data_IF_371135560003
#
_entry.id   IF_371135560003
#
_cell.length_a   1.000
_cell.length_b   1.000
_cell.length_c   1.000
_cell.angle_alpha   90.00
_cell.angle_beta   90.00
_cell.angle_gamma   90.00
#
_symmetry.space_group_name_H-M   'P 1'
#
loop_
_entity.id
_entity.type
_entity.pdbx_description
1 polymer ?
#
# COMPACT_ATOMS: atom_id res chain seq x y z
N UNK A 1 -41.92 47.57 44.82
CA UNK A 1 -40.70 47.29 44.50
C UNK A 1 -39.91 46.21 43.53
N UNK A 2 -40.09 46.52 42.98
CA UNK A 2 -39.84 44.99 41.84
C UNK A 2 -38.93 44.74 41.80
N UNK A 3 -38.27 42.75 41.75
CA UNK A 3 -37.30 42.41 41.58
C UNK A 3 -37.71 41.35 40.96
N UNK A 4 -37.34 41.05 39.76
CA UNK A 4 -37.02 39.96 38.13
C UNK A 4 -35.94 39.34 38.80
N UNK A 5 -36.39 37.61 38.93
CA UNK A 5 -35.25 37.01 39.23
C UNK A 5 -35.07 36.06 37.80
N UNK A 6 -33.58 36.50 37.25
CA UNK A 6 -33.29 36.06 36.17
C UNK A 6 -32.76 34.56 36.48
N UNK A 7 -33.21 33.62 35.81
CA UNK A 7 -32.54 32.15 35.89
C UNK A 7 -32.06 32.28 34.90
N UNK A 8 -30.42 32.17 35.15
CA UNK A 8 -29.69 32.03 33.69
C UNK A 8 -29.50 29.90 34.02
N UNK A 9 -29.67 29.25 32.82
CA UNK A 9 -29.68 28.12 32.31
C UNK A 9 -28.31 27.85 31.73
N UNK A 10 -27.16 27.60 32.83
CA UNK A 10 -25.82 27.33 32.49
C UNK A 10 -26.23 25.62 31.42
N UNK A 11 -26.11 25.32 30.00
CA UNK A 11 -26.16 24.08 29.81
C UNK A 11 -24.62 23.83 29.55
N UNK A 12 -23.76 23.17 30.72
CA UNK A 12 -22.51 22.59 30.24
C UNK A 12 -22.34 21.55 29.09
N UNK A 13 -21.71 21.54 27.91
CA UNK A 13 -22.00 20.66 26.74
C UNK A 13 -20.46 20.26 27.60
N UNK A 14 -20.28 18.57 28.11
CA UNK A 14 -19.22 17.87 28.44
C UNK A 14 -19.14 17.22 26.82
N UNK A 15 -18.11 17.94 26.67
CA UNK A 15 -17.14 17.17 25.36
C UNK A 15 -17.07 15.65 25.31
N UNK A 16 -17.33 14.66 25.33
CA UNK A 16 -16.44 13.53 25.39
C UNK A 16 -15.48 13.06 24.47
N UNK A 17 -14.33 13.01 24.85
CA UNK A 17 -13.09 12.97 24.32
C UNK A 17 -13.06 11.49 23.77
N UNK A 18 -13.13 10.72 22.75
CA UNK A 18 -12.75 9.98 22.18
C UNK A 18 -11.15 9.53 22.30
N UNK A 19 -11.19 8.55 23.06
CA UNK A 19 -9.46 7.96 23.50
C UNK A 19 -9.50 7.17 22.14
N UNK A 20 -8.26 8.26 21.49
CA UNK A 20 -7.39 7.38 20.43
C UNK A 20 -6.36 6.14 21.56
N UNK A 21 -7.24 4.76 21.18
CA UNK A 21 -6.16 4.21 21.49
C UNK A 21 -4.77 3.94 21.12
N UNK A 22 -3.89 4.70 21.72
CA UNK A 22 -2.70 4.11 20.59
C UNK A 22 -1.41 2.72 21.32
N UNK A 23 -1.60 2.56 20.34
CA UNK A 23 -0.98 1.16 20.23
C UNK A 23 0.19 1.55 21.36
N UNK A 24 0.64 -0.16 21.96
CA UNK A 24 1.88 -0.09 22.44
C UNK A 24 3.18 0.02 21.70
N UNK A 25 4.00 1.59 22.70
CA UNK A 25 5.14 1.41 21.82
C UNK A 25 6.59 0.21 21.52
N UNK A 26 6.60 -0.67 21.56
CA UNK A 26 7.23 -1.84 21.58
C UNK A 26 8.61 -1.17 21.33
N UNK A 27 9.00 -1.51 22.15
CA UNK A 27 10.92 -1.24 22.24
C UNK A 27 11.19 -2.27 21.67
N UNK A 28 12.31 -1.80 20.90
CA UNK A 28 13.12 -2.90 19.40
C UNK A 28 14.32 -2.82 20.79
N UNK A 29 14.38 -4.12 22.02
CA UNK A 29 15.45 -4.61 22.21
C UNK A 29 16.23 -5.68 21.53
N UNK A 30 17.29 -5.51 21.36
CA UNK A 30 19.00 -6.73 20.70
C UNK A 30 18.12 -7.49 19.64
N UNK A 31 19.30 -7.25 18.78
CA UNK A 31 19.83 -7.82 17.17
C UNK A 31 19.44 -9.28 17.19
N UNK A 32 18.38 -9.79 16.54
CA UNK A 32 17.77 -10.71 16.03
C UNK A 32 18.97 -10.98 14.97
N UNK A 33 19.43 -12.25 14.84
CA UNK A 33 20.42 -13.18 13.95
C UNK A 33 19.86 -13.21 12.48
N UNK A 34 21.05 -12.20 11.55
CA UNK A 34 20.73 -12.19 10.04
C UNK A 34 20.15 -13.52 9.30
N UNK A 35 18.85 -13.26 9.11
CA UNK A 35 18.06 -15.08 8.46
C UNK A 35 18.03 -14.62 7.04
N UNK A 36 18.34 -13.07 6.40
CA UNK A 36 18.50 -13.18 5.01
C UNK A 36 17.64 -13.23 3.93
N UNK A 37 16.08 -12.67 4.42
CA UNK A 37 14.83 -13.32 3.97
C UNK A 37 14.19 -11.04 3.74
N UNK A 38 14.66 -10.49 4.32
CA UNK A 38 14.13 -9.32 4.55
C UNK A 38 13.75 -8.57 3.01
N UNK A 39 12.40 -8.73 3.15
CA UNK A 39 12.43 -6.86 2.71
C UNK A 39 13.06 -6.43 3.61
N UNK A 40 13.49 -4.50 2.76
CA UNK A 40 14.72 -4.14 3.66
C UNK A 40 13.64 -3.65 5.13
N UNK A 41 14.67 -4.17 6.14
CA UNK A 41 13.66 -3.82 7.66
C UNK A 41 11.88 -4.64 8.14
N UNK A 42 11.76 -5.26 7.06
CA UNK A 42 10.15 -6.17 6.90
C UNK A 42 10.95 -7.41 7.35
N UNK A 43 9.46 -8.28 7.45
CA UNK A 43 9.62 -9.88 7.76
C UNK A 43 8.55 -10.32 7.20
N UNK A 44 8.78 -12.08 6.74
CA UNK A 44 7.85 -12.61 5.79
C UNK A 44 6.54 -12.38 6.31
N UNK A 45 5.88 -12.60 5.50
CA UNK A 45 4.44 -12.28 5.71
C UNK A 45 3.50 -13.48 6.09
N UNK A 46 2.75 -13.60 6.97
CA UNK A 46 2.16 -15.44 7.03
C UNK A 46 1.35 -15.65 6.17
N UNK A 47 2.01 -16.84 5.98
CA UNK A 47 1.23 -17.98 4.55
C UNK A 47 -0.46 -17.69 4.73
N UNK A 48 -0.89 -17.34 3.38
CA UNK A 48 -2.34 -17.51 3.37
C UNK A 48 -2.71 -16.33 4.04
N UNK A 49 -1.94 -15.09 4.83
CA UNK A 49 -2.67 -13.51 5.00
C UNK A 49 -2.66 -12.89 4.34
N UNK A 50 -3.17 -11.46 3.83
CA UNK A 50 -3.09 -10.68 2.65
C UNK A 50 -3.25 -11.28 1.06
N UNK A 51 -4.02 -11.98 1.07
CA UNK A 51 -4.20 -12.95 0.03
C UNK A 51 -5.10 -11.89 -1.21
N UNK A 52 -5.13 -10.89 -0.91
CA UNK A 52 -5.55 -9.87 -1.95
C UNK A 52 -4.39 -9.37 -2.99
N UNK A 53 -2.71 -9.25 -2.12
CA UNK A 53 -2.33 -9.36 -2.93
C UNK A 53 -1.61 -10.15 -4.33
N UNK A 54 -1.75 -9.43 -5.14
CA UNK A 54 -1.34 -9.99 -6.74
C UNK A 54 -0.03 -9.78 -7.26
N UNK A 55 0.47 -10.61 -8.15
CA UNK A 55 2.35 -10.85 -8.66
C UNK A 55 1.52 -10.69 -10.23
N UNK A 56 1.83 -9.61 -10.74
CA UNK A 56 2.04 -9.69 -12.64
C UNK A 56 3.27 -10.61 -12.70
N UNK A 57 3.48 -11.53 -13.56
CA UNK A 57 4.05 -12.04 -14.76
C UNK A 57 4.51 -12.32 -16.05
N UNK A 58 5.40 -13.08 -16.25
CA UNK A 58 5.22 -13.51 -17.91
C UNK A 58 4.84 -14.52 -18.32
N UNK A 59 4.72 -15.34 -17.36
CA UNK A 59 4.40 -16.87 -17.71
C UNK A 59 3.71 -16.98 -16.04
N UNK A 60 2.94 -18.34 -16.02
CA UNK A 60 2.38 -19.03 -15.43
C UNK A 60 3.32 -18.96 -13.79
N UNK A 61 4.63 -19.67 -14.56
CA UNK A 61 5.52 -20.38 -13.58
C UNK A 61 6.83 -19.28 -12.99
N UNK A 62 6.60 -18.13 -13.97
CA UNK A 62 7.22 -17.09 -13.60
C UNK A 62 7.59 -16.40 -12.20
N UNK A 63 8.55 -15.33 -12.25
CA UNK A 63 8.83 -15.02 -10.93
C UNK A 63 7.83 -13.11 -11.34
N UNK A 64 7.39 -12.61 -10.10
CA UNK A 64 6.80 -11.67 -10.06
C UNK A 64 7.59 -10.37 -10.05
N UNK A 65 6.84 -9.49 -11.21
CA UNK A 65 7.91 -8.18 -11.85
C UNK A 65 7.09 -7.21 -11.14
N UNK A 66 5.60 -7.18 -11.11
CA UNK A 66 5.14 -6.11 -10.36
C UNK A 66 4.18 -6.68 -9.22
N UNK A 67 3.85 -5.70 -8.06
CA UNK A 67 2.67 -6.07 -7.57
C UNK A 67 1.04 -5.41 -7.84
N UNK A 68 0.00 -6.21 -7.32
CA UNK A 68 -1.45 -5.59 -6.99
C UNK A 68 -1.82 -5.70 -6.21
N UNK A 69 -3.20 -5.59 -6.26
CA UNK A 69 -4.76 -5.63 -5.35
C UNK A 69 -5.56 -5.88 -5.93
N UNK A 70 -5.86 -7.27 -5.19
CA UNK A 70 -7.35 -7.96 -5.86
C UNK A 70 -8.41 -6.46 -5.09
N UNK A 71 -9.27 -5.97 -5.71
CA UNK A 71 -10.22 -4.98 -5.38
C UNK A 71 -11.53 -4.87 -5.77
N UNK A 72 -11.75 -5.91 -6.50
CA UNK A 72 -12.93 -6.90 -7.04
C UNK A 72 -13.16 -7.74 -7.58
N UNK A 73 -13.74 -8.93 -7.64
CA UNK A 73 -13.73 -10.37 -7.96
C UNK A 73 -12.70 -10.80 -8.96
N UNK A 74 -12.52 -9.97 -10.17
CA UNK A 74 -11.94 -10.47 -11.34
C UNK A 74 -11.32 -8.40 -11.96
N UNK A 75 -10.63 -7.85 -10.90
CA UNK A 75 -10.01 -6.59 -10.79
C UNK A 75 -9.20 -6.29 -10.31
N UNK A 76 -8.16 -6.04 -10.33
CA UNK A 76 -6.45 -5.99 -9.75
C UNK A 76 -5.97 -3.77 -9.89
N UNK A 77 -6.22 -3.52 -8.58
CA UNK A 77 -5.43 -2.32 -8.61
C UNK A 77 -4.03 -2.21 -9.10
N UNK A 78 -2.88 -1.77 -9.31
CA UNK A 78 -1.95 -1.91 -9.76
C UNK A 78 -1.22 -0.19 -9.98
N UNK A 79 0.32 -0.66 -10.22
CA UNK A 79 0.80 0.81 -10.86
C UNK A 79 0.41 1.08 -12.91
N UNK A 80 0.56 2.27 -13.45
CA UNK A 80 0.01 2.40 -14.60
C UNK A 80 1.27 1.80 -15.39
N UNK A 81 2.70 1.97 -14.48
CA UNK A 81 4.09 1.80 -15.27
C UNK A 81 4.31 0.38 -15.39
N UNK A 82 3.12 -0.57 -14.55
CA UNK A 82 3.03 -1.96 -14.56
C UNK A 82 2.66 -2.91 -15.96
N UNK A 83 1.57 -1.94 -16.43
CA UNK A 83 0.46 -2.02 -17.60
C UNK A 83 1.21 -1.46 -18.52
N UNK A 84 2.22 -2.32 -19.05
CA UNK A 84 3.02 -2.25 -20.67
C UNK A 84 2.39 -3.40 -22.02
N UNK A 85 1.66 -4.36 -21.38
CA UNK A 85 1.37 -5.32 -22.34
C UNK A 85 2.29 -6.99 -21.99
N UNK A 86 3.41 -6.63 -21.61
CA UNK A 86 4.15 -7.77 -21.12
C UNK A 86 4.02 -8.49 -20.30
N UNK A 87 3.55 -8.41 -19.08
CA UNK A 87 2.54 -9.29 -18.07
C UNK A 87 1.45 -9.92 -18.30
N UNK A 88 1.25 -10.56 -19.13
CA UNK A 88 -0.10 -11.58 -19.34
C UNK A 88 -0.75 -12.23 -18.32
N UNK A 89 0.14 -12.27 -17.43
CA UNK A 89 -0.67 -13.21 -16.05
C UNK A 89 -0.51 -12.52 -14.68
N UNK A 90 -1.64 -13.17 -13.83
CA UNK A 90 -1.66 -12.29 -13.11
C UNK A 90 -1.70 -13.15 -11.45
N UNK A 91 -1.16 -13.79 -10.06
CA UNK A 91 -1.51 -14.84 -9.76
C UNK A 91 -1.81 -13.96 -8.20
N UNK A 92 -3.31 -14.32 -7.97
CA UNK A 92 -3.51 -13.52 -6.70
C UNK A 92 -3.31 -14.31 -5.58
N UNK A 93 -2.81 -14.15 -4.22
CA UNK A 93 -2.81 -14.76 -3.22
C UNK A 93 -1.98 -15.78 -3.24
N UNK A 94 -0.64 -15.77 -4.12
CA UNK A 94 0.30 -16.26 -3.66
C UNK A 94 1.08 -16.40 -2.20
N UNK A 95 1.77 -17.20 -2.13
CA UNK A 95 2.83 -16.56 -0.80
C UNK A 95 4.15 -16.40 -1.78
N UNK A 96 5.11 -17.40 -2.66
CA UNK A 96 6.18 -17.57 -3.43
C UNK A 96 5.76 -16.59 -4.53
N UNK A 97 7.18 -15.73 -4.53
CA UNK A 97 7.54 -15.31 -6.05
C UNK A 97 7.39 -16.02 -7.08
N UNK A 98 7.94 -16.96 -7.07
CA UNK A 98 7.16 -18.28 -8.65
C UNK A 98 6.38 -19.09 -8.38
N UNK A 99 5.95 -19.43 -9.11
CA UNK A 99 5.01 -20.47 -9.48
C UNK A 99 3.17 -19.45 -9.02
N UNK A 100 2.52 -20.70 -9.00
CA UNK A 100 0.98 -20.34 -8.84
C UNK A 100 0.01 -21.51 -7.90
N UNK A 101 1.02 -22.41 -7.87
CA UNK A 101 0.10 -23.43 -6.66
C UNK A 101 -0.49 -22.76 -5.66
N UNK A 102 -0.07 -21.91 -4.96
CA UNK A 102 -0.88 -21.07 -4.05
C UNK A 102 -2.16 -20.43 -3.67
N UNK A 103 -1.75 -20.09 -5.03
CA UNK A 103 -2.45 -18.77 -5.00
C UNK A 103 -3.66 -19.00 -6.62
N UNK A 104 -4.42 -17.78 -6.88
CA UNK A 104 -5.29 -18.11 -8.14
C UNK A 104 -4.66 -17.52 -9.23
N UNK A 105 -4.18 -18.36 -10.23
CA UNK A 105 -3.99 -17.68 -11.76
C UNK A 105 -5.08 -17.34 -12.54
N UNK A 106 -4.98 -16.41 -12.94
CA UNK A 106 -5.86 -15.58 -14.15
C UNK A 106 -4.92 -14.85 -15.48
N UNK A 107 -5.59 -14.65 -16.26
CA UNK A 107 -4.71 -13.93 -17.36
C UNK A 107 -5.25 -12.49 -17.67
N UNK A 108 -4.59 -11.87 -18.09
CA UNK A 108 -4.59 -10.29 -17.92
C UNK A 108 -5.51 -9.88 -19.52
N UNK A 109 -6.53 -9.34 -19.43
CA UNK A 109 -7.20 -9.39 -20.50
C UNK A 109 -7.49 -7.78 -21.18
N UNK A 110 -7.77 -7.24 -20.00
CA UNK A 110 -7.47 -5.92 -20.36
C UNK A 110 -6.86 -4.48 -19.23
N UNK A 111 -5.75 -4.03 -19.80
CA UNK A 111 -4.73 -2.79 -18.84
C UNK A 111 -5.35 -1.69 -19.27
N UNK A 112 -6.28 -0.83 -18.21
CA UNK A 112 -6.79 0.11 -18.11
C UNK A 112 -5.93 1.53 -17.44
N UNK A 113 -5.09 2.31 -17.69
CA UNK A 113 -4.21 3.30 -17.38
C UNK A 113 -5.19 4.95 -16.30
N UNK A 114 -5.02 4.92 -15.76
CA UNK A 114 -5.47 6.48 -15.04
C UNK A 114 -5.36 7.31 -16.44
N UNK A 115 -6.46 8.32 -17.33
CA UNK A 115 -6.10 8.91 -17.91
C UNK A 115 -5.29 10.16 -17.62
N UNK A 116 -4.87 10.43 -16.76
CA UNK A 116 -3.93 11.85 -16.63
C UNK A 116 -2.45 10.44 -16.51
N UNK A 117 -1.55 11.05 -17.43
CA UNK A 117 -0.41 10.52 -17.37
C UNK A 117 0.59 10.57 -16.95
N UNK A 118 0.46 12.07 -15.33
CA UNK A 118 1.13 12.07 -14.16
C UNK A 118 1.01 11.31 -13.05
N UNK A 119 -0.05 10.53 -12.99
CA UNK A 119 -0.62 9.73 -11.89
C UNK A 119 -0.37 8.18 -12.44
N UNK A 120 0.35 7.75 -11.59
CA UNK A 120 0.98 6.23 -11.53
C UNK A 120 -0.16 5.31 -11.37
N UNK A 121 -1.36 5.26 -11.81
CA UNK A 121 -2.32 4.38 -10.86
C UNK A 121 -3.07 3.48 -12.74
N UNK A 122 -3.38 1.90 -12.38
CA UNK A 122 -4.14 1.28 -13.35
C UNK A 122 -4.82 0.31 -13.03
N UNK A 123 -5.49 -0.31 -13.31
CA UNK A 123 -6.62 -1.39 -13.67
C UNK A 123 -6.26 -2.38 -14.15
N UNK A 124 -6.31 -3.68 -13.81
CA UNK A 124 -6.39 -4.79 -15.09
C UNK A 124 -7.27 -5.75 -15.06
N UNK A 125 -7.91 -6.20 -16.00
CA UNK A 125 -8.79 -6.84 -15.70
C UNK A 125 -8.66 -8.07 -16.12
N UNK A 126 -8.93 -9.36 -14.99
CA UNK A 126 -8.85 -10.26 -15.02
C UNK A 126 -10.36 -11.07 -15.78
N UNK A 127 -9.75 -12.39 -16.82
CA UNK A 127 -10.59 -13.43 -17.85
C UNK A 127 -11.26 -14.00 -16.83
N UNK A 128 -11.25 -14.14 -15.15
CA UNK A 128 -12.12 -14.90 -14.48
C UNK A 128 -12.12 -14.48 -13.14
N UNK A 129 -13.30 -14.18 -12.36
CA UNK A 129 -13.60 -14.07 -10.91
C UNK A 129 -12.50 -14.85 -10.26
N UNK A 130 -11.67 -14.38 -8.89
CA UNK A 130 -11.60 -14.97 -8.55
C UNK A 130 -12.53 -15.05 -7.09
N UNK A 131 -12.89 -16.03 -6.89
CA UNK A 131 -13.83 -16.36 -5.73
C UNK A 131 -13.36 -16.78 -4.47
N UNK A 132 -12.53 -17.48 -4.65
CA UNK A 132 -11.88 -18.37 -3.29
C UNK A 132 -10.74 -16.62 -2.26
N UNK A 133 -10.67 -15.40 -2.53
CA UNK A 133 -10.36 -14.46 -1.93
C UNK A 133 -10.91 -13.49 -1.92
N UNK A 134 -10.82 -12.72 -1.04
CA UNK A 134 -11.92 -11.72 -0.81
C UNK A 134 -11.23 -10.59 -0.99
N UNK A 135 -11.67 -9.67 -2.05
CA UNK A 135 -10.71 -8.40 -2.29
C UNK A 135 -10.47 -7.13 -1.27
N UNK A 136 -9.26 -6.39 -1.03
CA UNK A 136 -9.01 -5.53 -0.48
C UNK A 136 -10.12 -4.08 -0.45
N UNK A 137 -10.86 -3.91 0.82
CA UNK A 137 -11.35 -2.10 0.87
C UNK A 137 -10.52 -1.20 1.01
N UNK A 138 -10.93 -0.22 -0.32
CA UNK A 138 -10.18 0.69 -0.13
C UNK A 138 -10.50 1.73 0.88
N UNK A 139 -9.88 3.01 1.21
CA UNK A 139 -10.04 3.97 1.96
C UNK A 139 -9.87 4.91 0.92
N UNK A 140 -11.27 5.80 1.12
CA UNK A 140 -11.06 7.38 -0.20
C UNK A 140 -11.11 8.26 0.57
N UNK A 141 -10.26 8.58 2.19
CA UNK A 141 -10.01 9.28 2.97
C UNK A 141 -8.50 9.58 3.27
N UNK A 142 -8.29 11.13 2.81
CA UNK A 142 -6.98 11.40 2.99
C UNK A 142 -6.22 10.72 4.79
N UNK A 143 -5.24 10.11 3.86
CA UNK A 143 -4.38 9.22 5.32
C UNK A 143 -3.29 10.53 5.78
N UNK A 144 -3.57 10.63 6.89
CA UNK A 144 -2.65 12.02 7.40
C UNK A 144 -0.78 11.53 7.55
N UNK A 145 -0.28 12.62 7.97
CA UNK A 145 1.12 11.95 8.04
C UNK A 145 1.06 11.65 9.77
N UNK A 146 2.10 10.33 10.11
CA UNK A 146 2.80 9.68 11.01
C UNK A 146 1.74 8.44 11.62
N UNK A 147 0.76 8.20 10.49
CA UNK A 147 -0.07 7.06 10.35
C UNK A 147 1.06 5.88 10.16
N UNK A 148 1.15 4.88 10.84
CA UNK A 148 1.86 3.70 10.27
C UNK A 148 1.05 3.25 9.57
N UNK A 149 1.56 2.36 8.27
CA UNK A 149 1.17 1.77 7.09
C UNK A 149 1.55 0.36 7.01
N UNK A 150 1.54 -0.49 6.05
CA UNK A 150 1.94 -1.66 5.70
C UNK A 150 2.13 -1.76 4.62
N UNK A 151 3.55 -2.36 3.47
CA UNK A 151 3.87 -2.26 2.41
C UNK A 151 3.89 -4.19 2.34
N UNK A 152 3.51 -4.27 1.31
CA UNK A 152 3.82 -6.10 0.79
C UNK A 152 4.31 -6.19 -0.78
N UNK A 153 5.23 -7.08 -0.71
CA UNK A 153 5.74 -7.45 -1.92
C UNK A 153 6.77 -8.57 -1.89
N UNK A 154 7.15 -9.38 -2.97
CA UNK A 154 8.61 -9.69 -3.26
C UNK A 154 9.13 -8.86 -4.21
N UNK A 155 9.92 -8.08 -4.22
CA UNK A 155 10.68 -6.89 -4.35
C UNK A 155 12.24 -7.59 -4.05
N UNK A 156 12.89 -6.51 -4.14
CA UNK A 156 14.44 -6.94 -3.79
C UNK A 156 14.83 -6.37 -2.31
N UNK A 157 15.49 -7.08 -1.91
CA UNK A 157 15.43 -7.70 -0.13
C UNK A 157 16.79 -6.41 0.02
N UNK A 158 17.37 -6.06 -0.46
CA UNK A 158 18.54 -4.81 -0.72
C UNK A 158 18.24 -4.31 -2.10
N UNK A 159 18.45 -2.70 -2.29
CA UNK A 159 19.42 -1.96 -3.30
C UNK A 159 19.94 -3.17 -4.22
N UNK A 160 19.86 -2.96 -5.53
CA UNK A 160 20.34 -3.99 -6.51
C UNK A 160 20.75 -5.47 -5.97
N UNK A 161 19.72 -5.92 -4.94
CA UNK A 161 19.57 -7.25 -4.64
C UNK A 161 18.81 -7.96 -5.06
N UNK A 162 18.85 -9.08 -4.84
CA UNK A 162 17.94 -10.27 -5.30
C UNK A 162 16.43 -10.11 -4.92
N UNK A 163 15.24 -10.98 -5.51
CA UNK A 163 14.19 -10.64 -4.69
C UNK A 163 13.77 -11.88 -3.91
N UNK A 164 13.18 -11.50 -2.93
CA UNK A 164 12.20 -12.42 -1.84
C UNK A 164 11.58 -13.50 -2.62
N UNK A 165 11.86 -14.50 -2.16
CA UNK A 165 11.43 -15.94 -2.79
C UNK A 165 9.36 -16.07 -1.98
N UNK A 166 9.38 -15.04 -1.05
CA UNK A 166 8.36 -15.87 -0.20
C UNK A 166 7.80 -14.22 -0.15
N UNK A 167 6.20 -13.65 0.35
CA UNK A 167 6.28 -12.28 0.28
C UNK A 167 5.93 -11.74 1.76
N UNK A 168 6.76 -10.74 1.75
CA UNK A 168 7.22 -9.81 2.68
C UNK A 168 6.19 -8.65 3.06
N UNK A 169 6.08 -8.19 4.35
CA UNK A 169 5.78 -7.35 4.96
C UNK A 169 6.59 -6.24 5.81
N UNK A 170 6.29 -5.37 5.71
CA UNK A 170 6.99 -3.73 6.26
C UNK A 170 5.85 -2.74 6.86
N UNK A 171 6.21 -2.83 7.81
CA UNK A 171 5.75 -1.21 8.77
C UNK A 171 6.21 0.20 7.99
N UNK A 172 5.67 0.95 7.87
CA UNK A 172 6.01 2.52 7.29
C UNK A 172 5.66 3.26 7.98
N UNK A 173 5.86 4.33 8.51
CA UNK A 173 5.08 5.42 8.79
C UNK A 173 4.84 6.45 7.83
N UNK A 174 3.90 6.84 7.54
CA UNK A 174 3.32 8.32 6.56
C UNK A 174 3.89 9.61 7.19
N UNK A 175 4.52 10.24 5.53
CA UNK A 175 5.31 11.63 5.94
C UNK A 175 3.96 12.32 5.23
N UNK A 176 4.17 13.91 5.58
CA UNK A 176 4.00 14.99 5.15
C UNK A 176 4.22 15.25 3.54
N UNK A 177 3.68 15.44 2.45
CA UNK A 177 4.03 15.68 0.90
C UNK A 177 5.42 16.70 0.97
N UNK A 178 4.90 17.92 2.24
CA UNK A 178 6.33 19.23 1.93
C UNK A 178 7.46 17.91 2.89
N UNK A 179 7.52 17.70 4.22
CA UNK A 179 8.67 16.94 4.41
C UNK A 179 9.44 15.98 3.19
N UNK A 180 8.49 15.26 2.61
CA UNK A 180 8.85 13.97 1.43
C UNK A 180 9.57 14.75 0.52
N UNK A 181 8.93 16.17 0.24
CA UNK A 181 9.25 16.82 -1.03
C UNK A 181 10.86 17.29 -0.35
N UNK A 182 10.96 17.78 0.54
CA UNK A 182 12.28 18.51 1.06
C UNK A 182 13.03 17.54 1.39
N UNK A 183 12.64 16.23 1.44
CA UNK A 183 13.50 15.06 1.51
C UNK A 183 14.15 14.66 -0.08
N UNK A 184 13.40 15.09 -1.18
CA UNK A 184 13.78 14.78 -2.51
C UNK A 184 14.73 15.59 -3.03
N UNK A 185 14.64 17.32 -2.54
CA UNK A 185 14.72 18.47 -3.49
C UNK A 185 15.94 18.57 -3.73
N UNK A 186 17.13 17.53 -3.82
CA UNK A 186 18.42 17.57 -4.74
C UNK A 186 18.04 16.82 -5.24
N UNK A 187 16.59 16.22 -6.43
CA UNK A 187 17.01 15.43 -7.28
C UNK A 187 15.73 16.66 -8.50
N UNK A 188 14.62 17.62 -8.04
CA UNK A 188 14.16 18.36 -8.29
C UNK A 188 12.41 17.46 -8.10
N UNK A 189 12.44 16.10 -7.71
CA UNK A 189 10.95 15.69 -7.65
C UNK A 189 10.12 16.20 -6.69
N UNK A 190 8.71 16.21 -6.78
CA UNK A 190 8.25 17.14 -5.57
C UNK A 190 7.04 16.00 -5.29
N UNK A 191 6.38 15.50 -4.07
CA UNK A 191 5.73 14.67 -3.87
C UNK A 191 4.45 15.54 -4.04
N UNK A 192 3.20 15.06 -5.03
CA UNK A 192 2.52 16.30 -5.14
C UNK A 192 1.19 15.29 -4.13
N UNK A 193 -0.05 16.47 -4.42
CA UNK A 193 -1.13 15.83 -3.33
C UNK A 193 -2.27 14.35 -3.90
N UNK A 194 -1.85 13.83 -5.02
CA UNK A 194 -1.99 12.66 -5.82
C UNK A 194 -0.73 11.78 -5.17
N UNK A 195 -0.17 12.13 -4.70
CA UNK A 195 0.84 11.05 -3.78
C UNK A 195 0.63 10.59 -1.96
N UNK A 196 1.27 9.89 -1.88
CA UNK A 196 1.78 9.75 -0.57
C UNK A 196 3.11 9.19 0.13
N UNK A 197 3.96 9.11 0.61
CA UNK A 197 5.01 8.98 0.99
C UNK A 197 5.34 8.24 2.40
N UNK A 198 5.67 7.48 2.33
CA UNK A 198 5.90 6.11 3.78
C UNK A 198 7.43 6.00 3.90
N UNK A 199 7.65 5.95 5.16
CA UNK A 199 9.04 5.17 5.51
C UNK A 199 10.38 5.81 5.43
N UNK A 200 11.55 5.76 5.14
CA UNK A 200 12.64 6.87 5.50
C UNK A 200 13.25 6.46 6.81
N UNK A 201 12.87 5.37 7.30
CA UNK A 201 13.94 4.60 8.80
C UNK A 201 15.16 4.24 7.77
N UNK A 202 16.19 3.80 8.23
CA UNK A 202 17.50 3.22 7.73
C UNK A 202 16.77 1.90 7.43
N UNK A 203 17.03 1.53 6.05
CA UNK A 203 17.07 -0.15 5.81
C UNK A 203 15.65 -0.45 5.92
N UNK A 204 14.58 0.44 5.73
CA UNK A 204 13.17 0.11 5.83
C UNK A 204 12.12 0.73 4.20
N UNK A 205 12.11 -0.13 3.34
CA UNK A 205 11.35 0.36 2.40
C UNK A 205 11.08 -1.06 1.23
N UNK A 206 10.30 -0.63 0.40
CA UNK A 206 10.03 -1.65 -0.77
C UNK A 206 10.85 -1.09 -1.32
N UNK A 207 10.81 -2.07 -2.61
CA UNK A 207 12.21 -1.89 -3.83
C UNK A 207 11.65 -2.34 -4.85
N UNK A 208 12.79 -2.48 -6.04
CA UNK A 208 12.18 -2.94 -6.96
C UNK A 208 11.69 -4.20 -7.39
N UNK A 209 10.81 -4.05 -8.11
CA UNK A 209 9.74 -4.93 -8.71
C UNK A 209 8.76 -5.54 -7.15
N UNK A 210 8.73 -4.32 -6.44
CA UNK A 210 7.16 -4.17 -5.54
C UNK A 210 5.86 -3.23 -5.93
N UNK A 211 6.81 -2.66 -7.40
CA UNK A 211 5.84 -1.75 -8.18
C UNK A 211 4.52 -2.75 -8.19
N UNK A 212 3.58 -1.27 -8.12
CA UNK A 212 2.07 -1.44 -7.72
C UNK A 212 1.50 -1.76 -6.78
N UNK A 213 2.48 -2.69 -5.94
CA UNK A 213 1.84 -3.58 -4.83
C UNK A 213 1.00 -2.29 -3.68
N UNK A 214 0.28 -3.29 -2.47
CA UNK A 214 -0.27 -2.06 -1.80
C UNK A 214 0.57 -1.92 -0.76
N UNK A 215 -0.06 -0.53 -0.91
CA UNK A 215 0.40 0.16 1.24
C UNK A 215 -0.97 0.17 1.39
N UNK A 216 -1.28 -0.48 2.41
CA UNK A 216 -2.36 -0.89 3.50
C UNK A 216 -2.42 -0.31 5.09
N UNK A 217 -3.67 0.61 5.98
CA UNK A 217 -3.20 1.04 7.16
C UNK A 217 -4.41 -0.16 7.59
N UNK A 218 -4.31 -0.35 9.12
CA UNK A 218 -5.82 -0.69 9.83
C UNK A 218 -6.44 0.31 10.45
N UNK A 219 -7.55 0.48 10.03
CA UNK A 219 -8.90 1.15 10.87
C UNK A 219 -9.80 -0.13 11.92
N UNK A 220 -10.63 0.47 12.46
CA UNK A 220 -11.37 -0.15 12.84
C UNK A 220 -12.71 -0.96 12.33
N UNK A 221 -12.57 -0.52 11.05
CA UNK A 221 -13.51 -2.07 9.82
C UNK A 221 -12.65 -2.80 9.03
N UNK A 222 -11.24 -3.10 9.48
CA UNK A 222 -10.32 -3.84 9.65
C UNK A 222 -9.30 -2.87 8.46
N UNK A 223 -8.38 -4.04 7.58
CA UNK A 223 -7.64 -3.59 6.66
C UNK A 223 -7.98 -2.99 5.85
N UNK A 224 -7.16 -1.61 5.07
CA UNK A 224 -7.56 -0.63 3.47
C UNK A 224 -6.30 -0.42 3.47
N UNK A 225 -6.85 -0.52 2.12
CA UNK A 225 -5.27 0.11 1.03
C UNK A 225 -5.70 1.38 0.57
N UNK A 226 -4.61 1.63 1.01
CA UNK A 226 -4.58 3.75 1.13
C UNK A 226 -3.19 3.82 -0.08
N UNK A 227 -2.43 3.26 -0.60
CA UNK A 227 -1.57 3.70 -1.62
C UNK A 227 -1.46 2.41 -2.33
N UNK A 228 -0.65 2.96 -3.72
CA UNK A 228 -0.51 1.71 -4.71
C UNK A 228 1.27 2.21 -4.86
N UNK A 229 2.15 1.12 -4.77
CA UNK A 229 3.75 1.71 -4.77
C UNK A 229 4.43 1.77 -5.83
N UNK A 230 4.71 3.13 -6.15
CA UNK A 230 4.98 3.67 -7.47
C UNK A 230 6.62 4.08 -7.43
N UNK A 231 7.37 4.93 -6.79
CA UNK A 231 8.52 5.08 -7.09
C UNK A 231 9.48 5.22 -5.64
N UNK A 232 10.71 5.45 -6.35
CA UNK A 232 11.44 6.03 -4.40
C UNK A 232 12.89 6.77 -5.13
N UNK A 233 14.14 6.74 -4.37
CA UNK A 233 15.06 7.21 -4.79
C UNK A 233 16.35 6.16 -4.38
N UNK A 234 16.14 4.75 -4.39
CA UNK A 234 16.58 3.84 -4.12
C UNK A 234 15.74 3.57 -3.09
N UNK A 235 16.62 2.51 -2.56
CA UNK A 235 15.63 1.80 -1.23
C UNK A 235 16.48 1.67 0.11
N UNK A 236 14.94 2.27 0.85
CA UNK A 236 15.83 1.86 2.60
C UNK A 236 16.78 2.87 3.07
N UNK A 237 16.98 3.66 1.75
CA UNK A 237 17.87 5.10 2.37
C UNK A 237 17.43 5.81 3.42
N UNK A 238 18.37 6.04 4.94
CA UNK A 238 17.89 7.08 6.03
C UNK A 238 16.86 8.51 4.95
N UNK A 239 16.16 8.93 5.40
CA UNK A 239 15.34 9.95 5.16
C UNK A 239 15.01 9.91 3.30
N UNK A 240 14.93 8.95 3.15
CA UNK A 240 14.62 9.25 1.60
C UNK A 240 13.19 7.56 1.73
N UNK A 241 11.90 8.08 1.91
CA UNK A 241 10.53 7.58 1.99
C UNK A 241 10.06 7.04 0.59
N UNK A 242 10.03 6.01 0.46
CA UNK A 242 9.16 5.48 -0.95
C UNK A 242 7.55 5.97 -1.40
N UNK A 243 7.24 5.82 -2.24
CA UNK A 243 6.35 7.36 -2.69
C UNK A 243 5.17 6.19 -3.52
N UNK A 244 3.96 6.36 -3.56
CA UNK A 244 2.85 5.56 -3.55
C UNK A 244 1.68 6.84 -4.16
N UNK A 245 0.99 6.15 -5.12
CA UNK A 245 -0.20 6.99 -5.61
C UNK A 245 -1.44 6.58 -4.62
N UNK A 246 -1.50 8.02 -4.33
CA UNK A 246 -2.72 7.96 -3.17
C UNK A 246 -3.99 7.50 -3.46
N UNK A 247 -4.63 6.52 -2.68
CA UNK A 247 -5.98 5.59 -3.39
C UNK A 247 -7.17 6.56 -3.45
N UNK A 248 -7.02 7.48 -2.67
CA UNK A 248 -8.23 8.45 -2.41
C UNK A 248 -8.03 9.69 -3.36
N UNK A 249 -6.88 9.81 -3.92
CA UNK A 249 -7.03 11.12 -4.86
C UNK A 249 -7.55 10.77 -6.51
N UNK A 250 -7.34 9.05 -6.68
CA UNK A 250 -8.10 8.51 -8.17
C UNK A 250 -8.95 7.83 -7.52
N UNK A 251 -10.11 8.18 -6.67
CA UNK A 251 -11.63 7.75 -6.81
C UNK A 251 -12.56 7.67 -7.63
N UNK A 252 -12.62 8.74 -8.28
CA UNK A 252 -13.53 8.66 -9.66
C UNK A 252 -13.02 7.91 -11.00
N UNK A 253 -11.76 7.32 -10.65
CA UNK A 253 -11.09 6.51 -11.26
C UNK A 253 -11.16 5.21 -11.40
N UNK A 254 -11.25 4.89 -9.86
CA UNK A 254 -11.39 3.48 -9.33
C UNK A 254 -12.39 2.98 -9.01
N UNK A 255 -13.58 3.90 -7.88
CA UNK A 255 -14.88 3.82 -8.17
C UNK A 255 -15.88 3.10 -8.89
N UNK A 256 -15.89 2.79 -10.26
CA UNK A 256 -16.46 2.67 -11.17
C UNK A 256 -16.47 0.98 -11.27
N UNK A 257 -15.32 0.56 -11.23
CA UNK A 257 -14.75 -0.78 -10.96
C UNK A 257 -15.07 -1.68 -9.55
N UNK A 258 -15.74 -1.12 -8.64
CA UNK A 258 -15.81 -1.89 -7.52
C UNK A 258 -17.22 -2.30 -7.63
N UNK A 259 -17.61 -3.27 -6.69
CA UNK A 259 -19.04 -3.75 -6.89
C UNK A 259 -20.02 -2.73 -6.12
N UNK A 260 -21.46 -2.76 -6.49
CA UNK A 260 -22.53 -1.68 -6.31
C UNK A 260 -22.96 -2.53 -4.95
#
# INVERSE_FOLDING_TARGET
MKFALLLAFTVAVAALTQDQVVPAKVACGDEAPYDGFEILGGKEAKRGEHRYVTGFKKSPDGDTVCGGSLIAPNVVLTAAHCLKGFLPYAVVGTHFLTGYKDGELATVIEEIKHPNPSVDVGIAILNRNITNIEPVKLLFEKVPSGVYTWARGWGQVRHYGPQSSVLMEVILETWSNDKASDAFGTTGKTVTDTMLAAGGVEGEDMCDNDSGGPLTTEVSAGVRLVGVASWGRGCGRHGKPGVYERVSASRDFIEPYLPK
#
